data_IF_361322795430
#
_entry.id   IF_361322795430
#
_cell.length_a   1.000
_cell.length_b   1.000
_cell.length_c   1.000
_cell.angle_alpha   90.00
_cell.angle_beta   90.00
_cell.angle_gamma   90.00
#
_symmetry.space_group_name_H-M   'P 1'
#
loop_
_entity.id
_entity.type
_entity.pdbx_description
1 polymer ?
#
# COMPACT_ATOMS: atom_id res chain seq x y z
N UNK A 1 20.42 2.97 -23.52
CA UNK A 1 20.55 1.79 -22.47
C UNK A 1 20.90 0.39 -22.95
N UNK A 2 21.60 -0.17 -21.91
CA UNK A 2 22.11 -1.47 -22.40
C UNK A 2 21.05 -2.66 -22.33
N UNK A 3 20.64 -3.65 -23.42
CA UNK A 3 19.91 -4.18 -22.96
C UNK A 3 19.65 -5.39 -21.88
N UNK A 4 18.49 -5.21 -21.23
CA UNK A 4 18.66 -5.64 -19.62
C UNK A 4 19.25 -6.69 -19.65
N UNK A 5 19.30 -7.99 -20.57
CA UNK A 5 20.02 -9.25 -21.20
C UNK A 5 21.29 -9.22 -20.84
N UNK A 6 21.76 -7.77 -21.85
CA UNK A 6 23.40 -7.52 -21.43
C UNK A 6 23.79 -7.55 -19.81
N UNK A 7 22.91 -6.49 -19.05
CA UNK A 7 23.21 -5.71 -17.99
C UNK A 7 23.30 -7.70 -16.55
N UNK A 8 22.25 -8.57 -17.10
CA UNK A 8 21.73 -9.33 -16.31
C UNK A 8 22.94 -10.56 -16.42
N UNK A 9 23.63 -10.77 -17.83
CA UNK A 9 24.29 -11.66 -18.39
C UNK A 9 26.02 -11.58 -17.56
N UNK A 10 25.90 -9.86 -17.45
CA UNK A 10 27.45 -9.53 -16.85
C UNK A 10 27.28 -9.65 -14.93
N UNK A 11 25.98 -9.30 -14.67
CA UNK A 11 25.82 -9.79 -13.26
C UNK A 11 25.82 -11.22 -12.93
N UNK A 12 25.59 -12.17 -13.39
CA UNK A 12 25.56 -13.82 -13.99
C UNK A 12 26.90 -14.32 -13.30
N UNK A 13 27.93 -13.00 -14.56
CA UNK A 13 29.09 -13.54 -14.76
C UNK A 13 30.12 -13.14 -13.31
N UNK A 14 29.63 -11.33 -12.58
CA UNK A 14 30.15 -11.69 -11.47
C UNK A 14 29.66 -12.28 -10.66
N UNK A 15 28.53 -12.35 -9.94
CA UNK A 15 28.16 -13.84 -9.45
C UNK A 15 29.17 -15.00 -8.92
N UNK A 16 29.15 -15.70 -9.80
CA UNK A 16 29.92 -16.92 -10.13
C UNK A 16 31.42 -16.86 -10.29
N UNK A 17 32.13 -15.72 -10.74
CA UNK A 17 33.47 -15.42 -11.09
C UNK A 17 33.80 -16.45 -11.57
N UNK A 18 35.28 -16.97 -11.24
CA UNK A 18 36.07 -18.12 -11.90
C UNK A 18 35.47 -19.27 -11.97
N UNK A 19 34.52 -19.73 -10.75
CA UNK A 19 34.44 -21.11 -10.53
C UNK A 19 33.04 -21.34 -11.64
N UNK A 20 32.98 -20.54 -12.23
CA UNK A 20 31.87 -20.32 -13.78
C UNK A 20 32.82 -19.99 -15.24
N UNK A 21 32.92 -21.74 -16.01
CA UNK A 21 33.37 -21.61 -17.28
C UNK A 21 32.99 -20.57 -17.91
N UNK A 22 33.38 -19.75 -19.20
CA UNK A 22 33.19 -18.94 -19.55
C UNK A 22 32.31 -19.89 -21.25
N UNK A 23 32.27 -21.01 -21.40
CA UNK A 23 31.34 -21.97 -21.80
C UNK A 23 30.07 -22.39 -21.42
N UNK A 24 30.27 -21.62 -20.04
CA UNK A 24 28.53 -22.27 -18.93
C UNK A 24 27.99 -21.05 -18.63
N UNK A 25 28.71 -19.82 -19.31
CA UNK A 25 27.88 -18.65 -18.78
C UNK A 25 26.54 -18.04 -19.32
N UNK A 26 26.40 -18.55 -20.57
CA UNK A 26 25.17 -18.79 -21.45
C UNK A 26 24.18 -19.53 -20.88
N UNK A 27 24.70 -20.81 -20.64
CA UNK A 27 23.55 -21.66 -20.16
C UNK A 27 23.24 -20.98 -18.82
N UNK A 28 24.01 -20.76 -17.75
CA UNK A 28 23.36 -20.49 -16.60
C UNK A 28 23.04 -18.63 -16.56
N UNK A 29 23.26 -18.09 -17.57
CA UNK A 29 22.72 -17.21 -17.65
C UNK A 29 20.98 -17.60 -17.67
N UNK A 30 20.80 -18.32 -18.81
CA UNK A 30 19.22 -18.41 -19.57
C UNK A 30 18.41 -18.88 -18.29
N UNK A 31 19.16 -19.68 -17.46
CA UNK A 31 18.32 -20.58 -16.64
C UNK A 31 18.22 -19.59 -15.30
N UNK A 32 18.94 -18.77 -15.30
CA UNK A 32 18.76 -17.71 -14.32
C UNK A 32 17.31 -16.53 -14.78
N UNK A 33 17.33 -16.34 -16.06
CA UNK A 33 17.12 -15.20 -17.11
C UNK A 33 15.48 -16.27 -16.93
N UNK A 34 15.12 -17.08 -17.53
CA UNK A 34 13.66 -17.90 -16.72
C UNK A 34 13.36 -18.14 -15.47
N UNK A 35 14.48 -18.38 -14.50
CA UNK A 35 14.17 -18.17 -13.10
C UNK A 35 13.45 -16.91 -12.82
N UNK A 36 14.27 -16.01 -12.72
CA UNK A 36 13.55 -14.29 -12.65
C UNK A 36 12.36 -14.53 -13.04
N UNK A 37 11.86 -14.32 -14.23
CA UNK A 37 10.61 -14.41 -14.68
C UNK A 37 9.31 -15.74 -13.80
N UNK A 38 9.47 -16.14 -12.64
CA UNK A 38 8.97 -17.48 -12.75
C UNK A 38 8.29 -16.69 -11.93
N UNK A 39 6.92 -16.78 -11.03
CA UNK A 39 6.34 -16.14 -9.86
C UNK A 39 7.22 -17.02 -8.78
N UNK A 40 7.07 -18.54 -8.96
CA UNK A 40 7.55 -19.27 -7.65
C UNK A 40 8.85 -18.92 -7.23
N UNK A 41 9.67 -18.53 -7.80
CA UNK A 41 10.92 -17.76 -7.77
C UNK A 41 11.11 -16.77 -6.56
N UNK A 42 9.91 -16.53 -6.48
CA UNK A 42 9.76 -14.95 -5.56
C UNK A 42 8.78 -15.38 -4.69
N UNK A 43 9.60 -14.73 -3.39
CA UNK A 43 8.49 -15.01 -1.89
C UNK A 43 7.87 -13.46 -1.69
N UNK A 44 6.57 -13.22 -1.28
CA UNK A 44 6.00 -12.33 -1.18
C UNK A 44 6.20 -11.91 0.63
N UNK A 45 6.44 -10.58 1.05
CA UNK A 45 6.78 -10.36 2.26
C UNK A 45 5.50 -10.60 2.55
N UNK A 46 5.33 -11.80 4.51
CA UNK A 46 4.37 -11.49 5.09
C UNK A 46 4.16 -10.28 5.31
N UNK A 47 2.38 -10.29 5.49
CA UNK A 47 0.93 -9.41 4.95
C UNK A 47 1.41 -8.43 4.30
N UNK A 48 2.04 -8.43 3.11
CA UNK A 48 2.21 -8.12 2.05
C UNK A 48 0.55 -7.25 1.38
N UNK A 49 -0.07 -8.02 1.15
CA UNK A 49 -1.51 -8.34 0.79
C UNK A 49 -2.64 -7.59 1.34
N UNK A 50 -2.44 -7.71 2.62
CA UNK A 50 -2.89 -7.50 3.98
C UNK A 50 -2.90 -6.04 4.25
N UNK A 51 -1.15 -5.01 3.87
CA UNK A 51 -0.72 -4.09 3.89
C UNK A 51 -1.96 -3.24 2.92
N UNK A 52 -1.50 -3.53 1.78
CA UNK A 52 -2.24 -2.92 0.42
C UNK A 52 -3.40 -3.14 0.81
N UNK A 53 -4.12 -4.16 0.92
CA UNK A 53 -5.65 -4.23 1.37
C UNK A 53 -5.76 -3.02 2.69
N UNK A 54 -5.43 -2.79 3.56
CA UNK A 54 -5.73 -2.08 4.76
C UNK A 54 -5.13 -0.52 4.29
N UNK A 55 -4.35 -0.12 3.58
CA UNK A 55 -4.10 0.73 3.05
C UNK A 55 -5.22 1.50 1.80
N UNK A 56 -5.79 0.66 0.74
CA UNK A 56 -6.50 1.15 -0.01
C UNK A 56 -7.69 1.52 0.81
N UNK A 57 -8.38 0.67 2.02
CA UNK A 57 -9.13 0.61 3.27
C UNK A 57 -8.99 1.90 3.24
N UNK A 58 -8.32 2.75 3.93
CA UNK A 58 -7.79 3.97 3.84
C UNK A 58 -8.23 5.37 2.95
N UNK A 59 -8.92 4.60 1.70
CA UNK A 59 -8.80 5.48 0.45
C UNK A 59 -7.56 6.16 -0.01
N UNK A 60 -6.50 5.34 0.14
CA UNK A 60 -5.12 5.73 -0.48
C UNK A 60 -5.13 4.80 -1.45
N UNK A 61 -4.37 5.48 -2.53
CA UNK A 61 -3.82 4.49 -3.30
C UNK A 61 -2.69 4.08 -3.74
N UNK A 62 -2.93 2.54 -4.15
CA UNK A 62 -1.63 2.12 -3.94
C UNK A 62 -0.74 1.84 -5.37
N UNK A 63 -0.03 1.85 -5.38
CA UNK A 63 1.23 1.62 -6.63
C UNK A 63 2.79 0.50 -6.25
N UNK A 64 3.31 0.48 -7.36
CA UNK A 64 4.81 -0.61 -7.58
C UNK A 64 5.32 0.84 -8.01
N UNK A 65 6.39 1.10 -8.20
CA UNK A 65 7.95 1.39 -8.32
C UNK A 65 8.93 1.01 -8.40
N UNK A 66 9.83 0.28 -9.41
CA UNK A 66 10.80 -0.89 -9.17
C UNK A 66 11.90 -0.52 -9.80
N UNK A 67 13.13 -0.89 -9.50
CA UNK A 67 14.14 -0.22 -10.76
C UNK A 67 14.01 -2.24 -10.98
N UNK A 68 13.25 -2.42 -12.10
CA UNK A 68 12.81 -4.11 -13.04
C UNK A 68 12.25 -3.78 -14.34
N UNK A 69 13.06 -4.82 -15.22
CA UNK A 69 12.49 -4.74 -16.13
C UNK A 69 10.76 -5.69 -16.52
N UNK A 70 10.96 -5.83 -17.65
CA UNK A 70 8.95 -6.08 -18.14
C UNK A 70 8.10 -7.52 -17.09
N UNK A 71 9.46 -8.33 -16.88
CA UNK A 71 9.26 -9.68 -16.62
C UNK A 71 8.17 -9.56 -14.79
N UNK A 72 9.09 -8.50 -14.59
CA UNK A 72 8.27 -8.32 -13.17
C UNK A 72 6.59 -8.05 -12.98
N UNK A 73 6.12 -7.58 -14.21
CA UNK A 73 4.83 -8.11 -14.14
C UNK A 73 3.92 -9.12 -13.96
N UNK A 74 4.57 -10.04 -14.75
CA UNK A 74 4.25 -11.62 -14.42
C UNK A 74 4.47 -12.33 -13.03
N UNK A 75 5.68 -11.69 -12.16
CA UNK A 75 5.59 -12.05 -10.79
C UNK A 75 4.66 -11.28 -9.93
N UNK A 76 4.03 -10.21 -10.27
CA UNK A 76 3.05 -9.19 -9.71
C UNK A 76 1.87 -10.22 -10.12
N UNK A 77 1.62 -10.25 -11.41
CA UNK A 77 0.01 -10.96 -11.59
C UNK A 77 0.35 -12.37 -10.86
N UNK A 78 1.46 -12.88 -10.83
CA UNK A 78 1.27 -14.70 -10.21
C UNK A 78 0.71 -14.66 -8.78
N UNK A 79 1.60 -13.78 -8.16
CA UNK A 79 1.21 -13.43 -6.52
C UNK A 79 -0.25 -12.76 -6.25
N UNK A 80 -0.99 -12.16 -7.51
CA UNK A 80 -2.48 -11.73 -7.39
C UNK A 80 -2.31 -10.53 -6.60
N UNK A 81 -1.46 -9.22 -6.86
CA UNK A 81 -1.13 -8.21 -6.74
C UNK A 81 -1.80 -7.18 -7.64
N UNK A 82 -1.09 -7.72 -8.83
CA UNK A 82 -1.81 -6.73 -9.88
C UNK A 82 -3.01 -6.19 -9.61
N UNK A 83 -4.00 -7.26 -9.55
CA UNK A 83 -5.35 -6.31 -8.97
C UNK A 83 -5.59 -5.49 -7.78
N UNK A 84 -4.50 -5.36 -7.19
CA UNK A 84 -5.20 -4.57 -5.98
C UNK A 84 -4.01 -3.27 -6.13
N UNK A 85 -3.36 -3.24 -7.06
CA UNK A 85 -2.56 -1.75 -7.62
C UNK A 85 -3.02 -1.07 -8.82
N UNK A 86 -3.20 0.24 -7.87
CA UNK A 86 -3.29 1.25 -9.13
C UNK A 86 -2.47 1.64 -9.66
N UNK A 87 -1.44 1.37 -9.83
CA UNK A 87 -0.18 1.50 -10.98
C UNK A 87 0.74 0.68 -10.63
N UNK A 88 1.57 0.47 -11.42
CA UNK A 88 3.29 -0.20 -12.13
C UNK A 88 3.53 0.62 -12.39
N UNK A 89 4.69 0.42 -12.00
CA UNK A 89 6.02 1.79 -12.76
C UNK A 89 7.48 1.19 -12.57
N UNK A 90 7.84 0.80 -13.83
CA UNK A 90 8.94 -0.06 -13.93
C UNK A 90 9.68 0.70 -14.49
N UNK A 91 11.28 0.74 -14.19
CA UNK A 91 12.13 1.68 -14.70
C UNK A 91 12.62 1.27 -16.34
N UNK A 92 12.65 -0.10 -16.71
CA UNK A 92 12.57 -0.19 -17.96
C UNK A 92 11.13 0.59 -19.18
N UNK A 93 10.31 0.28 -18.27
CA UNK A 93 8.87 0.61 -19.21
C UNK A 93 8.75 2.29 -19.12
N UNK A 94 9.38 3.13 -17.96
CA UNK A 94 9.49 3.99 -18.09
C UNK A 94 10.30 5.33 -18.03
N UNK A 95 11.46 4.19 -18.81
CA UNK A 95 12.90 5.05 -18.68
C UNK A 95 13.13 5.73 -17.58
N UNK A 96 12.78 5.71 -16.27
CA UNK A 96 12.93 6.61 -15.16
C UNK A 96 13.53 5.12 -14.00
N UNK A 97 14.60 5.38 -13.43
CA UNK A 97 14.89 4.66 -12.56
C UNK A 97 15.31 5.36 -10.90
N UNK A 98 14.85 4.71 -9.61
CA UNK A 98 14.90 5.45 -8.64
C UNK A 98 16.87 5.42 -7.81
N UNK A 99 17.38 6.30 -7.72
CA UNK A 99 17.14 7.38 -6.83
C UNK A 99 16.24 8.55 -7.67
N UNK A 100 16.42 8.87 -8.87
CA UNK A 100 15.69 10.19 -9.55
C UNK A 100 14.60 10.06 -9.14
N UNK A 101 14.58 11.87 -8.54
CA UNK A 101 13.26 12.59 -8.36
C UNK A 101 11.83 12.36 -9.47
N UNK A 102 12.64 12.10 -10.65
CA UNK A 102 11.23 12.07 -11.97
C UNK A 102 10.68 10.99 -12.09
N UNK A 103 11.62 10.01 -11.23
CA UNK A 103 10.64 8.22 -11.00
C UNK A 103 9.51 8.54 -10.11
N UNK A 104 9.95 8.94 -8.98
CA UNK A 104 8.55 9.83 -7.85
C UNK A 104 7.73 10.54 -8.40
N UNK A 105 8.27 11.42 -8.75
CA UNK A 105 6.86 12.41 -9.48
C UNK A 105 6.14 11.59 -10.60
N UNK A 106 6.76 10.58 -11.55
CA UNK A 106 5.96 10.09 -12.67
C UNK A 106 4.71 9.83 -11.73
N UNK A 107 5.35 9.13 -10.90
CA UNK A 107 4.24 7.49 -10.02
C UNK A 107 3.20 8.66 -9.51
N UNK A 108 3.51 9.57 -8.80
CA UNK A 108 2.75 10.14 -7.93
C UNK A 108 1.60 11.19 -8.68
N UNK A 109 2.39 11.44 -9.83
CA UNK A 109 1.32 12.04 -10.83
C UNK A 109 0.13 10.94 -11.61
N UNK A 110 0.63 9.88 -11.96
CA UNK A 110 -0.22 8.29 -12.27
C UNK A 110 -0.62 8.15 -11.46
N UNK A 111 -0.41 8.27 -10.24
CA UNK A 111 -1.89 7.81 -9.01
C UNK A 111 -2.47 8.93 -8.88
N UNK A 112 -2.47 10.14 -9.62
CA UNK A 112 -3.48 11.63 -9.46
C UNK A 112 -2.66 12.38 -8.01
N UNK A 113 -1.61 12.34 -7.91
CA UNK A 113 -1.27 12.67 -6.63
C UNK A 113 -0.22 13.66 -6.54
N UNK A 114 0.34 14.17 -5.77
CA UNK A 114 1.55 15.07 -6.01
C UNK A 114 2.71 14.03 -5.16
N UNK A 115 4.38 14.60 -5.51
CA UNK A 115 5.49 13.75 -4.82
C UNK A 115 5.05 14.02 -3.18
N UNK A 116 4.62 15.37 -2.58
CA UNK A 116 4.57 15.66 -1.36
C UNK A 116 3.71 14.86 -0.90
N UNK A 117 2.43 14.39 -1.18
CA UNK A 117 1.64 13.90 -0.87
C UNK A 117 1.78 11.82 -1.30
N UNK A 118 3.35 11.69 -1.52
CA UNK A 118 4.13 10.36 -1.75
C UNK A 118 4.42 9.57 -1.23
N UNK A 119 4.34 8.28 -0.13
CA UNK A 119 4.64 7.76 0.67
C UNK A 119 5.31 6.70 -0.12
N UNK A 120 6.43 6.40 -0.05
CA UNK A 120 7.75 5.17 -0.88
C UNK A 120 8.03 4.45 0.29
N UNK A 121 7.69 3.02 -0.05
CA UNK A 121 7.98 1.90 0.97
C UNK A 121 9.05 1.22 0.13
N UNK A 122 10.33 0.89 0.73
CA UNK A 122 11.17 0.19 0.11
C UNK A 122 12.21 -0.37 0.87
N UNK A 123 13.38 -1.47 0.73
CA UNK A 123 14.72 -2.14 1.73
C UNK A 123 15.81 -1.18 1.32
N UNK A 124 15.82 -0.43 0.25
CA UNK A 124 16.99 0.18 0.14
C UNK A 124 17.61 1.61 0.70
N UNK A 125 17.93 1.76 1.41
CA UNK A 125 18.10 3.11 2.41
C UNK A 125 18.38 4.35 1.07
N UNK A 126 19.34 3.73 0.09
CA UNK A 126 19.06 5.11 -0.66
C UNK A 126 18.70 5.16 -1.62
N UNK A 127 17.71 4.01 -2.32
CA UNK A 127 16.98 4.21 -3.64
C UNK A 127 15.40 4.49 -2.93
N UNK A 128 15.45 4.00 -2.10
CA UNK A 128 13.91 4.14 -1.61
C UNK A 128 13.91 5.35 -0.51
N UNK A 129 14.90 5.29 0.71
CA UNK A 129 14.62 6.19 1.46
C UNK A 129 15.24 7.85 0.99
N UNK A 130 16.68 7.87 0.73
CA UNK A 130 16.91 9.40 0.42
C UNK A 130 16.41 9.72 -0.96
N UNK A 131 16.20 8.88 -2.05
CA UNK A 131 15.83 8.75 -3.35
C UNK A 131 14.27 9.23 -3.23
N UNK A 132 13.65 9.02 -2.38
CA UNK A 132 12.04 9.65 -1.95
C UNK A 132 11.85 10.79 -1.59
N UNK A 133 13.05 10.81 -0.43
CA UNK A 133 12.74 12.05 0.59
C UNK A 133 13.60 13.68 -0.66
N UNK A 134 14.83 13.03 -1.10
CA UNK A 134 15.43 14.29 -2.09
C UNK A 134 14.38 14.52 -3.48
N UNK A 135 13.35 13.93 -3.74
CA UNK A 135 12.34 13.75 -4.75
C UNK A 135 11.19 14.71 -3.64
N UNK A 136 11.01 14.80 -2.51
CA UNK A 136 9.88 15.57 -1.52
C UNK A 136 9.00 14.81 -1.43
N UNK A 137 9.11 12.94 -1.32
CA UNK A 137 8.39 12.38 -1.27
C UNK A 137 8.28 12.01 0.56
N UNK A 138 7.88 11.17 1.35
CA UNK A 138 8.46 10.65 2.38
C UNK A 138 8.61 8.96 2.27
N UNK A 139 10.16 9.12 2.52
CA UNK A 139 10.81 7.68 2.18
C UNK A 139 10.67 6.81 4.08
N UNK A 140 9.82 5.66 2.94
CA UNK A 140 10.47 4.37 4.91
C UNK A 140 10.79 3.08 4.11
N UNK A 141 12.27 2.93 5.10
CA UNK A 141 13.02 2.13 4.73
C UNK A 141 12.79 1.04 5.73
N UNK A 142 11.83 -0.09 4.92
CA UNK A 142 11.37 -1.39 5.67
C UNK A 142 12.02 -2.43 5.80
N UNK A 143 12.26 -3.30 6.63
CA UNK A 143 13.82 -3.74 7.48
C UNK A 143 14.87 -3.11 7.41
N UNK A 144 15.94 -3.75 7.61
CA UNK A 144 17.08 -3.23 7.60
C UNK A 144 17.50 -2.75 9.31
N UNK A 145 18.74 -2.54 9.80
CA UNK A 145 19.27 -1.55 10.68
C UNK A 145 18.62 -0.42 11.14
N UNK A 146 18.80 0.32 9.74
CA UNK A 146 19.37 1.79 9.42
C UNK A 146 18.05 2.63 8.49
N UNK A 147 17.77 3.78 9.19
CA UNK A 147 17.03 4.44 8.08
C UNK A 147 18.00 5.81 7.74
N UNK A 148 17.93 6.26 6.97
CA UNK A 148 18.61 7.66 6.74
C UNK A 148 17.83 8.54 7.55
N UNK A 149 18.40 9.99 7.53
CA UNK A 149 17.50 11.60 8.11
C UNK A 149 16.54 11.65 7.25
N UNK A 150 15.45 11.90 8.24
CA UNK A 150 14.31 12.48 7.76
C UNK A 150 13.45 11.07 6.88
N UNK A 151 14.14 10.00 7.04
CA UNK A 151 13.54 8.61 6.27
C UNK A 151 12.86 8.02 7.77
N UNK A 152 11.40 7.41 7.53
CA UNK A 152 10.69 6.74 8.29
C UNK A 152 11.13 4.86 8.15
N UNK A 153 11.22 4.44 9.52
CA UNK A 153 11.49 2.95 9.12
C UNK A 153 10.28 1.92 9.85
N UNK A 154 10.11 0.91 9.05
CA UNK A 154 9.53 -0.01 9.15
C UNK A 154 10.22 -1.05 9.84
N UNK A 155 9.73 -1.88 10.57
CA UNK A 155 10.43 -3.71 10.42
C UNK A 155 9.92 -4.28 9.47
N UNK A 156 8.42 -4.18 9.17
CA UNK A 156 7.76 -5.16 8.14
C UNK A 156 7.23 -4.24 7.47
N UNK A 157 6.73 -5.17 6.24
CA UNK A 157 5.80 -4.31 5.44
C UNK A 157 4.73 -4.13 5.98
N UNK A 158 4.23 -4.75 6.82
CA UNK A 158 2.67 -5.04 7.35
C UNK A 158 2.43 -3.95 8.34
N UNK A 159 3.44 -3.55 8.89
CA UNK A 159 3.45 -2.11 9.47
C UNK A 159 3.36 -0.92 8.84
N UNK A 160 3.56 -0.97 7.67
CA UNK A 160 2.99 0.49 6.08
C UNK A 160 1.83 0.91 6.18
N UNK A 161 0.32 0.76 6.84
CA UNK A 161 -1.29 0.74 7.44
C UNK A 161 -0.99 1.79 8.68
N UNK A 162 -0.36 1.35 9.63
CA UNK A 162 0.04 2.21 10.67
C UNK A 162 1.07 3.59 10.47
N UNK A 163 1.87 3.41 9.76
CA UNK A 163 2.74 4.69 9.29
C UNK A 163 1.81 5.46 8.37
N UNK A 164 1.56 5.03 7.12
CA UNK A 164 0.41 5.99 6.61
C UNK A 164 -1.01 6.48 7.17
N UNK A 165 -1.58 5.58 8.26
CA UNK A 165 -2.49 6.10 9.37
C UNK A 165 -1.99 7.70 10.47
N UNK A 166 -0.36 6.85 10.68
CA UNK A 166 0.25 8.33 11.31
C UNK A 166 0.13 9.68 10.62
N UNK A 167 0.65 9.13 9.17
CA UNK A 167 1.23 10.25 8.28
C UNK A 167 -0.52 11.46 8.00
N UNK A 168 -1.72 10.53 7.77
CA UNK A 168 -2.69 11.23 7.24
C UNK A 168 -2.80 12.01 8.94
N UNK A 169 -3.06 11.34 10.03
CA UNK A 169 -3.57 11.60 11.45
C UNK A 169 -2.79 13.03 11.86
N UNK A 170 -1.34 13.35 11.14
CA UNK A 170 -0.49 14.84 12.17
C UNK A 170 -0.58 15.17 10.74
N UNK A 171 -1.23 15.18 9.79
CA UNK A 171 -1.30 16.18 8.56
C UNK A 171 0.09 16.35 8.19
N UNK A 172 0.91 15.44 7.95
CA UNK A 172 2.37 15.53 7.33
C UNK A 172 2.24 14.93 5.94
N UNK A 173 0.70 14.39 5.52
CA UNK A 173 0.41 14.21 4.23
C UNK A 173 -0.60 15.32 3.68
N UNK A 174 0.03 16.30 3.57
CA UNK A 174 -0.43 17.48 2.76
C UNK A 174 0.11 17.18 1.20
N UNK A 175 -0.51 16.37 0.73
CA UNK A 175 -0.96 16.60 -0.40
C UNK A 175 -2.25 17.40 -0.30
N UNK A 176 -2.06 18.57 -1.59
CA UNK A 176 -3.36 19.10 -1.96
C UNK A 176 -3.65 17.89 -2.86
N UNK A 177 -4.96 17.37 -2.26
CA UNK A 177 -5.51 16.63 -3.15
C UNK A 177 -6.24 17.41 -3.99
N UNK A 178 -6.31 17.29 -5.22
CA UNK A 178 -7.01 17.54 -6.56
C UNK A 178 -8.39 18.06 -5.53
N UNK A 179 -8.81 19.03 -6.37
CA UNK A 179 -10.11 19.64 -6.02
C UNK A 179 -11.26 18.16 -6.24
N UNK A 180 -11.09 17.36 -7.32
CA UNK A 180 -11.97 16.22 -7.91
C UNK A 180 -11.41 15.12 -6.93
N UNK A 181 -10.38 15.42 -6.26
CA UNK A 181 -10.10 14.11 -5.21
C UNK A 181 -10.87 14.17 -3.48
N UNK A 182 -10.93 15.59 -3.52
CA UNK A 182 -11.71 16.19 -2.45
C UNK A 182 -12.74 16.08 -2.23
N UNK A 183 -13.63 16.67 -3.34
CA UNK A 183 -15.19 16.39 -3.90
C UNK A 183 -15.27 14.89 -3.56
N UNK A 184 -14.54 13.25 -4.05
CA UNK A 184 -14.66 12.10 -4.49
C UNK A 184 -14.56 11.39 -2.86
N UNK A 185 -13.89 12.23 -1.91
CA UNK A 185 -13.71 11.93 -0.33
C UNK A 185 -14.77 12.58 0.24
N UNK A 186 -15.33 14.22 -0.32
CA UNK A 186 -16.38 14.53 0.08
C UNK A 186 -17.99 13.36 0.17
N UNK A 187 -17.71 13.20 -1.15
CA UNK A 187 -18.59 12.27 -1.79
C UNK A 187 -18.93 10.90 -0.75
N UNK A 188 -17.56 10.44 -1.04
CA UNK A 188 -17.82 8.79 0.01
C UNK A 188 -17.93 9.31 1.43
N UNK A 189 -17.60 10.27 2.04
CA UNK A 189 -18.30 10.67 3.37
C UNK A 189 -19.62 10.75 3.79
N UNK A 190 -20.27 11.34 2.56
CA UNK A 190 -21.96 12.09 2.44
C UNK A 190 -22.03 13.60 2.77
N UNK A 191 -20.60 14.17 2.45
CA UNK A 191 -20.65 15.69 2.49
C UNK A 191 -20.92 16.22 1.92
N UNK A 192 -21.41 17.24 1.34
CA UNK A 192 -21.41 18.24 0.35
C UNK A 192 -20.51 18.68 -0.46
N UNK A 193 -20.37 18.95 -1.67
CA UNK A 193 -19.31 19.00 -2.54
C UNK A 193 -19.18 20.71 -1.99
N UNK A 194 -18.22 21.08 -2.03
CA UNK A 194 -17.10 22.13 -2.21
C UNK A 194 -17.40 22.64 -3.35
N UNK A 195 -18.25 24.02 -3.54
CA UNK A 195 -18.97 24.49 -5.08
C UNK A 195 -18.22 25.99 -4.43
N UNK A 196 -17.71 26.36 -3.72
CA UNK A 196 -16.98 28.27 -3.14
C UNK A 196 -16.39 28.50 -4.21
N UNK A 197 -16.29 29.89 -4.66
CA UNK A 197 -15.44 30.63 -5.57
C UNK A 197 -14.38 30.92 -4.21
N UNK A 198 -13.26 30.97 -4.28
CA UNK A 198 -11.91 31.04 -3.62
C UNK A 198 -12.33 33.15 -3.05
N UNK A 199 -13.02 32.97 -1.78
CA UNK A 199 -12.93 34.84 -1.55
C UNK A 199 -11.78 34.54 -0.24
N UNK A 200 -11.02 35.78 -0.32
CA UNK A 200 -10.63 35.32 0.97
C UNK A 200 -11.00 36.08 2.41
N UNK A 201 -11.12 34.89 3.23
CA UNK A 201 -11.71 34.82 4.55
C UNK A 201 -10.58 34.53 4.89
N UNK A 202 -10.36 35.60 6.45
CA UNK A 202 -8.99 35.54 7.09
C UNK A 202 -8.92 33.43 7.83
N UNK A 203 -7.93 33.54 7.67
CA UNK A 203 -7.87 31.87 7.18
C UNK A 203 -8.06 31.74 9.32
N UNK A 204 -8.69 30.90 9.41
CA UNK A 204 -8.57 29.94 10.41
C UNK A 204 -7.99 28.97 10.22
N UNK A 205 -7.43 28.35 11.03
CA UNK A 205 -6.13 27.60 11.32
C UNK A 205 -6.88 26.44 10.56
N UNK A 206 -6.68 25.53 9.75
CA UNK A 206 -6.95 24.03 8.95
C UNK A 206 -7.58 23.32 10.87
N UNK A 207 -6.84 23.54 11.48
CA UNK A 207 -6.65 22.94 12.86
C UNK A 207 -7.93 23.07 13.63
N UNK A 208 -8.40 24.61 13.71
CA UNK A 208 -9.90 25.10 14.12
C UNK A 208 -11.09 24.91 13.36
N UNK A 209 -10.94 24.57 11.73
CA UNK A 209 -11.90 24.34 10.54
C UNK A 209 -12.16 22.60 11.00
N UNK A 210 -10.81 21.81 10.80
CA UNK A 210 -11.17 20.20 11.50
C UNK A 210 -12.25 19.86 13.02
N UNK A 211 -11.59 20.75 13.64
CA UNK A 211 -12.15 20.79 15.19
C UNK A 211 -13.54 20.72 15.31
N UNK A 212 -14.18 21.94 14.31
CA UNK A 212 -15.21 22.67 14.26
C UNK A 212 -16.61 21.46 13.08
N UNK A 213 -15.50 20.89 11.99
CA UNK A 213 -16.34 20.03 11.33
C UNK A 213 -16.27 18.63 12.12
N UNK A 214 -15.50 18.12 12.87
CA UNK A 214 -15.38 17.21 13.71
C UNK A 214 -16.38 17.27 14.86
N UNK A 215 -16.84 18.48 15.69
CA UNK A 215 -17.92 18.74 16.76
C UNK A 215 -18.92 18.62 16.18
N UNK A 216 -19.43 19.11 14.62
CA UNK A 216 -20.88 19.43 14.02
C UNK A 216 -20.78 18.03 13.37
N UNK A 217 -20.02 18.05 12.59
CA UNK A 217 -20.46 16.10 12.15
C UNK A 217 -20.19 14.69 13.16
N UNK A 218 -20.04 14.77 14.56
CA UNK A 218 -19.80 13.96 15.37
C UNK A 218 -19.10 13.06 15.13
N UNK A 219 -17.73 13.61 14.46
CA UNK A 219 -16.92 12.81 13.60
C UNK A 219 -15.73 11.91 15.11
N UNK A 220 -15.66 12.79 15.86
CA UNK A 220 -15.15 12.21 17.15
C UNK A 220 -15.66 10.72 17.97
N UNK A 221 -16.93 9.88 16.80
CA UNK A 221 -17.08 8.64 17.13
C UNK A 221 -15.75 8.28 16.26
N UNK A 222 -15.19 6.92 16.87
CA UNK A 222 -14.41 5.85 16.17
C UNK A 222 -14.96 5.57 14.93
N UNK A 223 -14.19 5.63 14.37
CA UNK A 223 -14.84 4.65 12.43
C UNK A 223 -14.77 3.67 13.28
N UNK A 224 -15.68 2.75 13.04
CA UNK A 224 -15.96 0.83 13.03
C UNK A 224 -14.57 0.39 12.10
N UNK A 225 -14.21 0.84 11.21
CA UNK A 225 -13.66 0.20 10.15
C UNK A 225 -11.92 0.40 10.67
N UNK A 226 -11.78 1.50 11.15
CA UNK A 226 -10.62 1.81 12.03
C UNK A 226 -9.96 0.93 13.39
N UNK A 227 -11.18 0.46 14.33
CA UNK A 227 -10.89 -0.50 15.23
C UNK A 227 -11.09 -1.59 14.72
N UNK A 228 -11.74 -2.01 13.85
CA UNK A 228 -11.67 -3.69 13.24
C UNK A 228 -10.36 -3.88 12.65
N UNK A 229 -9.63 -3.01 11.88
CA UNK A 229 -8.53 -3.00 11.05
C UNK A 229 -6.86 -3.51 12.02
N UNK A 230 -7.40 -2.46 12.87
CA UNK A 230 -6.32 -2.54 14.34
C UNK A 230 -6.03 -4.02 14.93
N UNK A 231 -7.89 -4.49 15.10
CA UNK A 231 -7.59 -5.74 16.05
C UNK A 231 -7.70 -6.80 15.19
N UNK A 232 -7.58 -6.99 14.00
CA UNK A 232 -7.81 -7.67 12.80
C UNK A 232 -7.37 -9.23 13.37
N UNK A 233 -6.29 -9.28 13.51
CA UNK A 233 -5.65 -9.93 13.64
C UNK A 233 -5.91 -11.08 14.69
N UNK A 234 -6.52 -10.83 15.99
CA UNK A 234 -7.41 -11.10 17.15
C UNK A 234 -8.47 -11.11 17.21
N UNK A 235 -9.55 -11.09 16.05
CA UNK A 235 -10.86 -11.54 15.87
C UNK A 235 -10.89 -13.07 15.02
N UNK A 236 -9.19 -13.52 14.20
CA UNK A 236 -9.65 -15.13 13.84
C UNK A 236 -8.39 -15.26 14.66
N UNK A 237 -8.18 -16.73 14.01
CA UNK A 237 -7.01 -17.51 14.24
C UNK A 237 -5.97 -17.09 12.85
N UNK A 238 -4.60 -17.02 13.73
CA UNK A 238 -4.02 -16.23 12.52
C UNK A 238 -3.70 -17.01 11.52
N UNK A 239 -3.93 -18.35 10.56
CA UNK A 239 -4.00 -19.15 9.49
C UNK A 239 -5.15 -18.18 8.83
N UNK A 240 -6.46 -18.20 9.76
CA UNK A 240 -7.33 -17.55 8.51
C UNK A 240 -7.52 -15.94 8.74
N UNK A 241 -6.99 -15.08 9.73
CA UNK A 241 -6.44 -13.62 9.58
C UNK A 241 -5.69 -13.47 8.33
N UNK A 242 -4.67 -14.35 7.69
CA UNK A 242 -3.84 -13.82 7.00
C UNK A 242 -4.30 -14.08 5.87
N UNK A 243 -5.50 -14.72 5.37
CA UNK A 243 -6.34 -15.19 4.03
C UNK A 243 -7.40 -14.46 4.17
N UNK A 244 -7.72 -13.46 4.80
CA UNK A 244 -9.01 -12.29 4.61
C UNK A 244 -8.58 -11.55 5.07
N UNK A 245 -9.67 -10.34 4.46
CA UNK A 245 -9.10 -8.69 5.01
C UNK A 245 -11.09 -8.21 5.10
N UNK A 246 -10.60 -7.15 6.11
CA UNK A 246 -12.11 -6.37 6.30
C UNK A 246 -11.58 -5.37 5.10
N UNK A 247 -12.64 -5.34 4.28
CA UNK A 247 -12.94 -4.26 3.12
C UNK A 247 -13.49 -3.02 3.53
N UNK A 248 -14.87 -3.03 4.01
CA UNK A 248 -15.71 -1.93 4.52
C UNK A 248 -16.87 -2.46 5.44
N UNK A 249 -17.06 -1.05 6.32
CA UNK A 249 -18.65 -1.26 6.43
C UNK A 249 -19.50 -0.61 6.10
N UNK A 250 -20.58 -1.23 5.39
CA UNK A 250 -21.84 -0.99 4.46
C UNK A 250 -22.75 -0.21 5.49
N UNK A 251 -23.75 0.74 5.06
CA UNK A 251 -24.90 1.30 5.61
C UNK A 251 -25.25 0.21 6.04
N UNK A 252 -26.36 0.61 7.83
CA UNK A 252 -27.17 -0.48 7.80
C UNK A 252 -26.32 -1.91 9.23
N UNK A 253 -24.45 -1.41 9.28
CA UNK A 253 -23.95 -1.97 9.81
C UNK A 253 -23.19 -3.41 9.63
N UNK A 254 -23.04 -3.86 8.28
CA UNK A 254 -23.00 -4.91 7.77
C UNK A 254 -20.74 -4.68 7.33
N UNK A 255 -20.01 -5.33 7.91
CA UNK A 255 -19.19 -5.66 7.74
C UNK A 255 -19.18 -6.71 6.55
N UNK A 256 -17.85 -6.04 5.89
CA UNK A 256 -17.48 -7.11 4.30
C UNK A 256 -16.22 -7.57 4.37
N UNK A 257 -15.75 -8.74 4.61
CA UNK A 257 -14.83 -9.52 4.21
C UNK A 257 -14.15 -10.07 3.35
N UNK A 258 -13.68 -10.02 2.84
CA UNK A 258 -12.42 -10.45 1.61
C UNK A 258 -11.61 -11.72 2.05
N UNK A 259 -12.38 -12.99 1.12
CA UNK A 259 -11.22 -14.03 1.40
C UNK A 259 -10.77 -14.22 -0.07
N UNK A 260 -9.53 -14.70 0.36
CA UNK A 260 -8.70 -15.45 -1.02
C UNK A 260 -9.19 -16.11 -1.92
N UNK A 261 -10.41 -17.20 -1.19
CA UNK A 261 -11.29 -18.25 -1.66
C UNK A 261 -12.24 -18.69 -1.63
N UNK A 262 -12.96 -19.43 -2.23
CA UNK A 262 -14.35 -20.12 -1.57
C UNK A 262 -14.28 -21.18 -0.12
N UNK A 263 -12.84 -21.41 -0.11
CA UNK A 263 -12.59 -22.85 1.08
C UNK A 263 -12.14 -21.78 2.35
N UNK A 264 -11.42 -20.81 2.28
CA UNK A 264 -11.31 -19.65 3.37
C UNK A 264 -12.26 -19.11 3.89
N UNK A 265 -13.43 -18.59 2.51
CA UNK A 265 -14.79 -18.11 2.97
C UNK A 265 -15.79 -19.20 4.12
N UNK A 266 -15.71 -20.68 3.68
CA UNK A 266 -16.36 -21.51 3.91
C UNK A 266 -15.80 -21.14 5.56
N UNK A 267 -14.43 -21.41 5.84
CA UNK A 267 -13.74 -21.58 7.14
C UNK A 267 -14.12 -20.06 8.39
N UNK A 268 -13.85 -19.42 7.13
CA UNK A 268 -14.29 -18.05 8.21
C UNK A 268 -15.78 -17.80 8.58
N UNK A 269 -16.36 -17.96 7.75
CA UNK A 269 -17.86 -18.22 8.06
C UNK A 269 -18.15 -19.22 9.53
N UNK A 270 -17.46 -19.99 10.00
CA UNK A 270 -17.76 -20.64 11.25
C UNK A 270 -17.27 -19.55 12.43
N UNK A 271 -16.43 -19.02 11.97
CA UNK A 271 -16.11 -17.87 13.02
C UNK A 271 -16.75 -16.64 13.32
N UNK A 272 -18.27 -16.92 12.13
CA UNK A 272 -18.94 -15.36 12.02
C UNK A 272 -19.63 -14.51 13.43
N UNK A 273 -19.97 -15.52 13.98
CA UNK A 273 -20.83 -15.45 15.18
C UNK A 273 -19.60 -14.50 16.74
N UNK A 274 -18.45 -15.62 16.89
CA UNK A 274 -17.28 -15.08 17.65
C UNK A 274 -16.72 -13.87 17.30
N UNK A 275 -16.91 -13.82 15.73
CA UNK A 275 -16.16 -12.13 14.91
C UNK A 275 -17.05 -11.25 15.58
N UNK A 276 -18.49 -11.39 15.39
CA UNK A 276 -19.46 -10.59 15.21
C UNK A 276 -19.26 -9.94 17.13
N UNK A 277 -19.04 -10.73 17.97
CA UNK A 277 -19.37 -10.13 19.34
C UNK A 277 -18.22 -9.43 19.39
N UNK A 278 -16.92 -10.14 19.34
CA UNK A 278 -15.31 -9.40 19.31
C UNK A 278 -15.56 -8.15 19.25
N UNK A 279 -15.84 -8.17 17.94
CA UNK A 279 -16.13 -6.61 16.99
C UNK A 279 -17.22 -5.43 17.82
N UNK A 280 -18.21 -5.80 18.24
CA UNK A 280 -18.92 -5.09 19.12
C UNK A 280 -18.27 -4.78 20.59
N UNK A 281 -17.11 -5.29 20.73
CA UNK A 281 -16.62 -4.91 21.94
C UNK A 281 -15.94 -3.50 21.90
N UNK A 282 -15.24 -3.86 20.10
CA UNK A 282 -14.38 -2.58 20.19
C UNK A 282 -15.58 -1.31 20.13
N UNK A 283 -14.25 0.11 20.52
CA UNK A 283 -15.19 0.88 20.40
C UNK A 283 -15.13 1.73 19.44
N UNK A 284 -16.45 2.10 19.37
CA UNK A 284 -17.30 2.68 17.96
C UNK A 284 -17.65 1.50 16.76
N UNK A 285 -17.46 0.19 17.10
CA UNK A 285 -18.01 -1.11 16.48
C UNK A 285 -19.66 -1.51 16.87
N UNK A 286 -20.46 -1.25 17.88
CA UNK A 286 -21.51 -1.30 18.26
C UNK A 286 -22.75 -1.72 17.41
N UNK A 287 -22.44 -0.66 16.78
CA UNK A 287 -23.66 -0.50 15.33
C UNK A 287 -23.34 -1.97 14.07
N UNK A 288 -22.34 -2.58 14.36
CA UNK A 288 -22.15 -3.74 13.16
C UNK A 288 -23.19 -4.87 13.99
N UNK A 289 -23.49 -5.30 12.64
CA UNK A 289 -24.74 -6.48 12.57
C UNK A 289 -24.63 -7.51 12.23
N UNK A 290 -23.73 -7.47 11.14
CA UNK A 290 -23.54 -8.52 10.29
C UNK A 290 -21.98 -8.95 9.51
N UNK A 291 -21.77 -9.86 9.21
CA UNK A 291 -20.76 -9.74 8.54
C UNK A 291 -20.52 -10.37 7.12
N UNK A 292 -20.28 -9.93 5.99
CA UNK A 292 -20.75 -10.56 4.72
C UNK A 292 -19.26 -10.67 4.32
N UNK A 293 -19.11 -12.08 3.59
CA UNK A 293 -17.98 -12.53 2.94
C UNK A 293 -18.52 -12.90 1.22
N UNK A 294 -16.55 -11.96 0.62
CA UNK A 294 -17.15 -12.14 -0.77
C UNK A 294 -15.72 -12.89 -0.84
N UNK A 295 -15.78 -13.49 -2.42
CA UNK A 295 -14.05 -13.19 -2.89
C UNK A 295 -13.51 -12.44 -3.15
N UNK A 296 -11.45 -12.98 -3.27
CA UNK A 296 -10.88 -12.01 -3.61
C UNK A 296 -11.09 -11.76 -5.41
#
# INVERSE_FOLDING_TARGET
>A
NAKPEVFWKEVVQRCFGPALPASKIDDVFKECWIAFERPESWRLAPGSLQAISAIRFLGVKVGVLSNADARMRRVLDGHGLTRHLDGIFLSEETGLSKPDAKAFAQAARALGGSVSGLVHFGDSPTEDGEGARDAGATGVVVGGAHAPDRCLRNEKISEAPYAIRALLTEGKLKGKFSRTVQNLLANLRGLPEDRSRSTDRAMKTIDDAVQDAFKKLRLDKPVPETAIVAHWLELLPLKLAKRCAPLRVLEGGKLVVQCENSVIKSEVRFHERAMLATIRLLRGCQEVRAISFVNA
#
